data_IF_988895940825
#
_entry.id   IF_988895940825
#
_cell.length_a   1.000
_cell.length_b   1.000
_cell.length_c   1.000
_cell.angle_alpha   90.00
_cell.angle_beta   90.00
_cell.angle_gamma   90.00
#
_symmetry.space_group_name_H-M   'P 1'
#
loop_
_entity.id
_entity.type
_entity.pdbx_description
1 polymer ?
#
# COMPACT_ATOMS: atom_id res chain seq x y z
N UNK A 1 20.66 2.26 3.94
CA UNK A 1 19.55 1.53 3.59
C UNK A 1 19.76 0.39 3.36
N UNK A 2 19.37 -1.18 4.30
CA UNK A 2 19.81 -2.22 4.18
C UNK A 2 19.09 -2.97 3.44
N UNK A 3 19.94 -3.29 2.25
CA UNK A 3 19.12 -4.36 1.13
C UNK A 3 19.29 -5.75 1.34
N UNK A 4 18.74 -6.61 0.96
CA UNK A 4 18.67 -7.89 0.80
C UNK A 4 18.79 -8.63 -0.85
N UNK A 5 19.56 -8.19 -1.43
CA UNK A 5 18.95 -8.76 -2.53
C UNK A 5 18.71 -10.57 -2.97
N UNK A 6 17.31 -10.43 -3.94
CA UNK A 6 16.63 -11.99 -4.22
C UNK A 6 16.26 -12.04 -5.78
N UNK A 7 17.08 -13.15 -6.12
CA UNK A 7 17.02 -13.64 -7.72
C UNK A 7 15.95 -14.36 -7.36
N UNK A 8 15.37 -14.15 -8.59
CA UNK A 8 14.07 -15.08 -8.78
C UNK A 8 13.73 -15.34 -10.50
N UNK A 9 12.83 -16.92 -10.80
CA UNK A 9 13.23 -17.45 -12.11
C UNK A 9 11.56 -16.59 -12.46
N UNK A 10 11.95 -16.70 -13.50
CA UNK A 10 10.22 -15.47 -14.03
C UNK A 10 10.13 -16.61 -15.17
N UNK A 11 8.38 -17.23 -15.63
CA UNK A 11 8.23 -17.73 -16.75
C UNK A 11 8.77 -16.89 -18.22
N UNK A 12 9.31 -17.50 -19.19
CA UNK A 12 9.83 -16.90 -20.22
C UNK A 12 8.81 -15.52 -20.80
N UNK A 13 7.55 -15.96 -21.36
CA UNK A 13 6.47 -15.00 -21.76
C UNK A 13 6.16 -14.16 -20.75
N UNK A 14 6.47 -13.93 -19.55
CA UNK A 14 5.91 -12.97 -18.49
C UNK A 14 7.32 -12.10 -18.82
N UNK A 15 8.38 -12.79 -18.36
CA UNK A 15 9.94 -11.67 -18.37
C UNK A 15 9.69 -11.26 -19.66
N UNK A 16 9.13 -11.45 -20.70
CA UNK A 16 9.28 -10.63 -22.27
C UNK A 16 8.59 -9.78 -22.26
N UNK A 17 7.20 -9.79 -22.06
CA UNK A 17 6.24 -8.69 -21.40
C UNK A 17 6.54 -7.79 -20.50
N UNK A 18 7.42 -7.95 -19.77
CA UNK A 18 7.55 -6.89 -18.33
C UNK A 18 8.70 -6.22 -19.10
N UNK A 19 9.58 -7.11 -20.16
CA UNK A 19 10.75 -6.51 -20.99
C UNK A 19 9.87 -5.36 -22.17
N UNK A 20 9.06 -5.56 -22.35
CA UNK A 20 8.62 -4.68 -23.60
C UNK A 20 7.41 -3.80 -22.93
N UNK A 21 6.96 -3.69 -21.46
CA UNK A 21 6.22 -2.50 -20.90
C UNK A 21 6.96 -1.69 -20.32
N UNK A 22 8.08 -2.14 -19.79
CA UNK A 22 9.45 -1.43 -18.75
C UNK A 22 10.65 -1.13 -19.38
N UNK A 23 10.85 -1.91 -20.36
CA UNK A 23 12.39 -2.23 -20.42
C UNK A 23 13.88 -2.94 -19.42
N UNK A 24 14.61 -3.12 -19.72
CA UNK A 24 15.61 -3.82 -19.14
C UNK A 24 16.25 -3.90 -18.08
N UNK A 25 16.25 -2.41 -17.61
CA UNK A 25 16.64 -1.98 -16.36
C UNK A 25 15.59 -1.83 -14.97
N UNK A 26 13.95 -1.66 -15.61
CA UNK A 26 12.99 -1.48 -14.74
C UNK A 26 12.48 -2.65 -13.83
N UNK A 27 12.64 -3.52 -14.36
CA UNK A 27 11.93 -5.01 -14.08
C UNK A 27 12.46 -5.51 -12.47
N UNK A 28 13.35 -5.02 -11.99
CA UNK A 28 13.70 -5.35 -10.57
C UNK A 28 12.71 -4.35 -9.77
N UNK A 29 12.97 -3.11 -10.44
CA UNK A 29 11.85 -2.40 -9.33
C UNK A 29 11.02 -2.10 -9.62
N UNK A 30 9.93 -3.13 -10.89
CA UNK A 30 8.50 -3.37 -11.07
C UNK A 30 8.46 -4.22 -9.95
N UNK A 31 9.09 -5.38 -10.07
CA UNK A 31 9.04 -6.82 -9.19
C UNK A 31 9.47 -6.44 -7.59
N UNK A 32 10.11 -5.31 -7.35
CA UNK A 32 10.65 -4.80 -5.89
C UNK A 32 8.93 -4.16 -5.50
N UNK A 33 8.21 -3.60 -5.81
CA UNK A 33 7.10 -2.59 -5.81
C UNK A 33 6.11 -3.87 -5.92
N UNK A 34 5.55 -4.72 -6.61
CA UNK A 34 4.86 -5.39 -6.55
C UNK A 34 4.70 -6.44 -5.72
N UNK A 35 5.83 -6.95 -4.98
CA UNK A 35 6.30 -7.66 -3.64
C UNK A 35 5.87 -6.67 -2.65
N UNK A 36 6.40 -5.55 -2.34
CA UNK A 36 5.97 -4.99 -1.34
C UNK A 36 4.05 -4.58 -0.85
N UNK A 37 4.09 -4.24 -2.36
CA UNK A 37 2.92 -4.24 -2.40
C UNK A 37 2.08 -5.25 -1.84
N UNK A 38 1.82 -6.60 -2.21
CA UNK A 38 1.48 -7.93 -2.13
C UNK A 38 1.80 -7.98 -0.66
N UNK A 39 3.12 -7.60 -0.19
CA UNK A 39 2.84 -8.14 1.69
C UNK A 39 2.38 -7.34 2.48
N UNK A 40 2.32 -5.85 1.93
CA UNK A 40 1.12 -5.20 2.84
C UNK A 40 -0.21 -5.28 2.47
N UNK A 41 -0.29 -5.62 1.04
CA UNK A 41 -2.01 -6.06 1.40
C UNK A 41 -2.32 -7.51 1.99
N UNK A 42 -1.34 -8.43 2.42
CA UNK A 42 -1.79 -9.53 3.21
C UNK A 42 -1.32 -9.32 4.62
N UNK A 43 -0.24 -7.86 4.94
CA UNK A 43 -0.44 -7.19 6.50
C UNK A 43 -1.29 -6.35 6.55
N UNK A 44 -2.43 -5.69 5.97
CA UNK A 44 -3.15 -5.03 6.41
C UNK A 44 -4.66 -5.96 5.81
N UNK A 45 -4.55 -6.82 5.55
CA UNK A 45 -5.90 -7.79 5.32
C UNK A 45 -6.09 -7.82 7.16
N UNK A 46 -7.52 -6.99 6.84
CA UNK A 46 -8.18 -7.08 7.92
C UNK A 46 -8.32 -8.24 8.62
N UNK A 47 -7.66 -8.76 9.77
CA UNK A 47 -8.17 -9.74 11.08
C UNK A 47 -10.12 -9.22 11.54
N UNK A 48 -11.03 -9.50 10.57
CA UNK A 48 -11.66 -8.80 10.93
C UNK A 48 -12.26 -7.90 11.13
N UNK A 49 -12.69 -6.71 9.79
CA UNK A 49 -12.96 -5.34 9.33
C UNK A 49 -13.74 -4.76 10.42
N UNK A 50 -14.90 -5.22 10.84
CA UNK A 50 -15.40 -4.99 12.19
C UNK A 50 -14.63 -4.69 13.26
N UNK A 51 -13.76 -5.59 13.76
CA UNK A 51 -12.83 -5.63 14.63
C UNK A 51 -11.77 -4.45 14.54
N UNK A 52 -11.34 -4.25 13.19
CA UNK A 52 -10.53 -3.14 12.97
C UNK A 52 -11.12 -1.72 13.06
N UNK A 53 -12.23 -1.37 12.48
CA UNK A 53 -13.04 -0.87 12.88
C UNK A 53 -13.40 0.52 14.32
N UNK A 54 -13.73 -1.07 15.08
CA UNK A 54 -13.97 -0.80 16.76
C UNK A 54 -12.78 -0.44 17.49
N UNK A 55 -11.35 -0.75 17.16
CA UNK A 55 -9.92 -0.65 17.41
C UNK A 55 -9.68 0.54 17.22
N UNK A 56 -10.33 1.19 15.68
CA UNK A 56 -10.04 2.28 15.54
C UNK A 56 -10.67 3.54 16.26
N UNK A 57 -12.03 3.29 16.55
CA UNK A 57 -12.76 4.05 17.30
C UNK A 57 -12.10 4.19 18.68
N UNK A 58 -11.57 3.51 18.98
CA UNK A 58 -11.51 3.54 21.03
C UNK A 58 -9.96 4.35 20.60
N UNK A 59 -8.84 4.34 19.62
CA UNK A 59 -7.63 4.83 19.60
C UNK A 59 -7.93 6.95 19.13
N UNK A 60 -9.25 6.60 18.10
CA UNK A 60 -8.82 8.46 17.75
C UNK A 60 -9.88 8.96 18.43
N UNK A 61 -9.42 10.00 19.42
CA UNK A 61 -9.75 11.08 19.90
C UNK A 61 -11.03 11.61 19.18
N UNK A 62 -12.55 11.92 20.01
CA UNK A 62 -13.57 12.22 19.69
C UNK A 62 -13.52 13.93 19.35
N UNK A 63 -13.51 14.48 18.04
CA UNK A 63 -13.88 15.47 17.92
C UNK A 63 -14.64 16.35 18.05
N UNK A 64 -14.89 17.36 18.13
CA UNK A 64 -16.05 18.13 19.04
C UNK A 64 -16.69 18.55 17.50
N UNK A 65 -18.14 19.18 17.81
CA UNK A 65 -19.06 19.49 16.40
C UNK A 65 -18.21 21.02 16.08
N UNK A 66 -17.85 22.00 16.62
CA UNK A 66 -16.85 22.45 16.14
C UNK A 66 -15.65 22.48 15.43
N UNK A 67 -14.71 21.76 16.20
CA UNK A 67 -13.61 21.50 15.27
C UNK A 67 -14.08 20.45 13.97
N UNK A 68 -15.01 19.61 13.68
CA UNK A 68 -15.44 19.05 13.04
C UNK A 68 -15.90 20.16 11.71
N UNK A 69 -16.96 20.88 12.05
CA UNK A 69 -17.30 22.84 10.97
C UNK A 69 -16.22 23.26 10.66
N UNK A 70 -14.93 23.31 11.72
CA UNK A 70 -13.96 24.10 11.13
C UNK A 70 -13.25 23.23 10.20
N UNK A 71 -12.77 22.22 9.95
CA UNK A 71 -12.10 21.48 9.20
C UNK A 71 -12.71 20.99 8.12
N UNK A 72 -13.91 21.11 7.66
CA UNK A 72 -14.85 20.88 6.62
C UNK A 72 -14.75 22.42 5.88
N UNK A 73 -15.20 23.96 7.14
CA UNK A 73 -14.74 25.13 5.98
C UNK A 73 -13.34 25.12 5.51
N UNK A 74 -12.18 24.83 5.90
CA UNK A 74 -11.19 24.82 5.43
C UNK A 74 -10.83 24.32 4.19
N UNK A 75 -11.58 22.87 4.44
CA UNK A 75 -11.22 22.30 3.23
C UNK A 75 -11.94 22.75 1.79
N UNK A 76 -12.59 23.95 1.89
CA UNK A 76 -13.88 24.51 0.75
C UNK A 76 -13.26 25.75 0.58
N UNK A 77 -12.21 26.28 1.48
CA UNK A 77 -11.70 27.47 0.70
C UNK A 77 -10.53 26.81 0.34
#
# INVERSE_FOLDING_TARGET
>A
MNYRRVTVSLPKNLYEDLLTMFGKGKISGVLAEAAERRILEKKLEPKDPIKAFFALRKITSKLTHEEIMDAIHKGRT
#
